data_IF_356552640576
#
_entry.id   IF_356552640576
#
_cell.length_a   1.000
_cell.length_b   1.000
_cell.length_c   1.000
_cell.angle_alpha   90.00
_cell.angle_beta   90.00
_cell.angle_gamma   90.00
#
_symmetry.space_group_name_H-M   'P 1'
#
loop_
_entity.id
_entity.type
_entity.pdbx_description
1 polymer ?
#
# COMPACT_ATOMS: atom_id res chain seq x y z
N UNK A 1 -81.77 0.33 18.69
CA UNK A 1 -82.60 -0.63 17.53
C UNK A 1 -81.80 -0.95 16.74
N UNK A 2 -81.51 -2.08 16.62
CA UNK A 2 -80.99 -2.57 15.18
C UNK A 2 -82.21 -2.28 14.36
N UNK A 3 -81.25 -2.13 13.29
CA UNK A 3 -81.77 -2.13 11.90
C UNK A 3 -81.10 -2.55 10.49
N UNK A 4 -80.98 -4.00 10.65
CA UNK A 4 -80.24 -4.44 8.94
C UNK A 4 -81.12 -4.24 7.82
N UNK A 5 -80.86 -3.99 7.01
CA UNK A 5 -81.02 -3.80 5.75
C UNK A 5 -80.39 -4.25 4.67
N UNK A 6 -80.71 -5.45 4.43
CA UNK A 6 -80.23 -6.23 3.14
C UNK A 6 -80.55 -5.40 1.62
N UNK A 7 -80.12 -6.28 0.71
CA UNK A 7 -79.94 -6.51 -0.42
C UNK A 7 -79.54 -5.99 -1.58
N UNK A 8 -79.09 -6.38 -2.51
CA UNK A 8 -78.89 -6.68 -4.27
C UNK A 8 -79.27 -5.72 -5.05
N UNK A 9 -77.89 -5.67 -6.09
CA UNK A 9 -77.71 -6.53 -6.97
C UNK A 9 -77.05 -5.22 -8.30
N UNK A 10 -75.53 -5.42 -8.68
CA UNK A 10 -75.48 -6.65 -9.92
C UNK A 10 -74.07 -6.56 -10.21
N UNK A 11 -73.32 -7.59 -10.76
CA UNK A 11 -72.30 -7.68 -11.64
C UNK A 11 -71.99 -6.41 -12.85
N UNK A 12 -70.87 -6.10 -13.12
CA UNK A 12 -69.85 -7.13 -13.97
C UNK A 12 -68.22 -6.86 -13.91
N UNK A 13 -67.27 -7.77 -13.36
CA UNK A 13 -66.21 -7.73 -13.93
C UNK A 13 -65.12 -6.79 -14.37
N UNK A 14 -63.75 -7.02 -14.12
CA UNK A 14 -62.81 -7.01 -14.61
C UNK A 14 -61.83 -5.89 -13.83
N UNK A 15 -61.24 -5.94 -12.84
CA UNK A 15 -60.02 -6.42 -12.72
C UNK A 15 -58.85 -5.53 -13.25
N UNK A 16 -57.98 -4.55 -11.90
CA UNK A 16 -56.47 -4.21 -11.57
C UNK A 16 -55.97 -3.19 -12.71
N UNK A 17 -55.82 -2.07 -12.04
CA UNK A 17 -54.62 -1.42 -12.27
C UNK A 17 -53.91 -0.46 -10.93
N UNK A 18 -53.24 -0.60 -10.53
CA UNK A 18 -52.09 -0.31 -9.65
C UNK A 18 -52.64 1.64 -9.16
N UNK A 19 -51.81 1.09 -7.24
CA UNK A 19 -51.18 1.94 -6.85
C UNK A 19 -50.94 2.01 -5.34
N UNK A 20 -49.73 2.11 -4.88
CA UNK A 20 -49.09 2.60 -3.84
C UNK A 20 -48.96 1.76 -3.11
N UNK A 21 -47.73 1.59 -3.20
CA UNK A 21 -46.94 0.81 -1.67
C UNK A 21 -45.60 2.22 -2.24
N UNK A 22 -45.43 3.16 -1.14
CA UNK A 22 -44.13 4.05 -1.60
C UNK A 22 -43.27 3.63 0.00
N UNK A 23 -42.75 2.51 -0.37
CA UNK A 23 -41.29 2.48 0.93
C UNK A 23 -39.93 3.04 -0.02
N UNK A 24 -39.67 3.88 1.00
CA UNK A 24 -38.36 4.76 0.30
C UNK A 24 -37.31 4.09 0.84
N UNK A 25 -36.23 3.52 -0.67
CA UNK A 25 -35.18 2.85 -0.41
C UNK A 25 -33.73 3.33 -0.64
N UNK A 26 -33.40 4.13 0.11
CA UNK A 26 -31.68 3.95 -0.72
C UNK A 26 -31.06 4.41 -1.58
N UNK A 27 -30.80 5.64 -2.08
CA UNK A 27 -29.71 6.12 -3.02
C UNK A 27 -28.53 6.62 -2.29
N UNK A 28 -27.23 5.63 -3.17
CA UNK A 28 -26.12 5.94 -2.82
C UNK A 28 -25.18 4.64 -3.52
N UNK A 29 -25.69 3.95 -4.22
CA UNK A 29 -24.72 3.16 -5.26
C UNK A 29 -24.20 3.47 -6.21
N UNK A 30 -24.14 4.78 -7.05
CA UNK A 30 -23.86 4.88 -8.72
C UNK A 30 -22.89 5.95 -8.49
N UNK A 31 -22.34 6.17 -7.39
CA UNK A 31 -21.29 7.30 -7.88
C UNK A 31 -19.75 6.28 -7.92
N UNK A 32 -19.55 5.15 -7.26
CA UNK A 32 -18.04 4.21 -7.04
C UNK A 32 -17.87 4.12 -8.41
N UNK A 33 -19.04 3.35 -9.26
CA UNK A 33 -18.53 2.31 -10.58
C UNK A 33 -17.86 2.94 -11.54
N UNK A 34 -18.05 4.93 -11.70
CA UNK A 34 -17.70 5.93 -12.54
C UNK A 34 -16.20 6.07 -12.07
N UNK A 35 -16.00 6.45 -11.33
CA UNK A 35 -14.27 6.45 -10.61
C UNK A 35 -13.19 5.42 -10.99
N UNK A 36 -14.07 4.54 -10.63
CA UNK A 36 -12.89 3.23 -10.42
C UNK A 36 -12.92 3.21 -12.24
N UNK A 37 -13.26 3.18 -13.43
CA UNK A 37 -13.46 3.06 -14.67
C UNK A 37 -12.77 4.11 -15.18
N UNK A 38 -13.04 5.42 -14.49
CA UNK A 38 -12.09 6.01 -15.65
C UNK A 38 -10.80 6.14 -15.20
N UNK A 39 -10.66 5.88 -13.89
CA UNK A 39 -9.27 5.16 -13.46
C UNK A 39 -8.62 4.35 -14.76
N UNK A 40 -9.15 2.75 -14.66
CA UNK A 40 -8.78 1.89 -15.24
C UNK A 40 -8.37 2.58 -17.06
N UNK A 41 -9.30 3.68 -17.33
CA UNK A 41 -9.11 3.86 -19.12
C UNK A 41 -8.50 5.05 -18.58
N UNK A 42 -8.03 5.65 -17.70
CA UNK A 42 -6.80 6.90 -17.63
C UNK A 42 -5.11 5.86 -18.27
N UNK A 43 -5.21 4.58 -16.89
CA UNK A 43 -4.15 3.55 -16.82
C UNK A 43 -3.65 3.19 -18.72
N UNK A 44 -4.52 3.23 -19.53
CA UNK A 44 -4.88 2.39 -20.54
C UNK A 44 -3.97 3.13 -21.31
N UNK A 45 -4.21 4.74 -21.30
CA UNK A 45 -3.65 5.92 -22.46
C UNK A 45 -1.85 5.95 -22.50
N UNK A 46 -1.03 4.94 -21.50
CA UNK A 46 0.12 5.61 -21.11
C UNK A 46 0.85 4.65 -21.59
N UNK A 47 0.86 3.81 -22.84
CA UNK A 47 2.09 3.07 -23.54
C UNK A 47 3.28 4.07 -24.13
N UNK A 48 3.28 5.13 -24.26
CA UNK A 48 4.07 5.81 -24.63
C UNK A 48 5.11 6.86 -23.19
N UNK A 49 4.31 6.04 -22.19
CA UNK A 49 4.87 7.36 -20.64
C UNK A 49 5.75 6.55 -19.92
N UNK A 50 6.05 5.36 -20.31
CA UNK A 50 7.09 4.45 -19.13
C UNK A 50 8.23 4.55 -18.67
N UNK A 51 8.34 4.83 -17.31
CA UNK A 51 10.27 5.49 -16.90
C UNK A 51 10.53 4.11 -16.81
N UNK A 52 12.18 4.18 -17.10
CA UNK A 52 12.89 2.91 -16.64
C UNK A 52 12.82 2.63 -15.28
N UNK A 53 11.95 2.74 -14.93
CA UNK A 53 12.30 2.33 -12.82
C UNK A 53 10.75 1.12 -13.01
N UNK A 54 11.05 0.48 -12.14
CA UNK A 54 10.15 -0.23 -11.03
C UNK A 54 9.93 -0.39 -9.76
N UNK A 55 8.89 -0.79 -9.05
CA UNK A 55 9.02 -0.45 -7.56
C UNK A 55 8.14 -2.05 -7.34
N UNK A 56 8.73 -2.60 -6.62
CA UNK A 56 7.89 -3.95 -6.09
C UNK A 56 7.19 -4.75 -6.85
N UNK A 57 8.20 -4.87 -8.19
CA UNK A 57 7.86 -5.27 -9.06
C UNK A 57 6.98 -4.71 -10.42
N UNK A 58 6.43 -3.17 -10.02
CA UNK A 58 5.63 -2.19 -10.53
C UNK A 58 6.06 -1.53 -11.41
N UNK A 59 5.79 -1.64 -12.67
CA UNK A 59 6.56 -0.47 -13.63
C UNK A 59 5.79 1.07 -13.08
N UNK A 60 6.98 2.13 -13.10
CA UNK A 60 6.28 3.67 -13.03
C UNK A 60 6.03 4.46 -13.81
N UNK A 61 5.12 5.30 -14.30
CA UNK A 61 4.95 6.08 -15.07
C UNK A 61 5.66 7.53 -14.99
N UNK A 62 6.02 7.77 -15.96
CA UNK A 62 6.94 9.20 -16.04
C UNK A 62 6.19 10.22 -14.99
N UNK A 63 4.99 10.37 -14.78
CA UNK A 63 4.05 10.93 -14.13
C UNK A 63 4.51 10.74 -12.42
N UNK A 64 4.15 9.45 -12.57
CA UNK A 64 4.39 9.27 -11.09
C UNK A 64 5.88 9.34 -10.67
N UNK A 65 6.84 8.98 -11.30
CA UNK A 65 8.38 9.03 -10.65
C UNK A 65 8.43 10.36 -10.42
N UNK A 66 7.82 11.64 -11.46
CA UNK A 66 8.11 13.16 -10.89
C UNK A 66 7.78 13.32 -9.59
N UNK A 67 6.45 13.06 -9.27
CA UNK A 67 5.74 13.33 -7.64
C UNK A 67 6.42 13.03 -6.97
N UNK A 68 7.34 11.55 -7.12
CA UNK A 68 7.72 10.53 -6.16
C UNK A 68 8.97 11.08 -5.66
N UNK A 69 9.67 11.58 -6.55
CA UNK A 69 11.11 12.71 -6.86
C UNK A 69 10.75 13.91 -5.85
N UNK A 70 10.15 14.56 -5.91
CA UNK A 70 9.72 15.51 -4.78
C UNK A 70 10.52 14.97 -3.40
N UNK A 71 9.83 14.42 -2.77
CA UNK A 71 10.19 13.58 -1.31
C UNK A 71 11.08 12.43 -1.64
N UNK A 72 11.54 11.87 -2.83
CA UNK A 72 12.32 10.86 -2.63
C UNK A 72 13.83 11.29 -2.85
N UNK A 73 13.95 12.19 -3.63
CA UNK A 73 15.16 12.49 -4.89
C UNK A 73 15.25 12.11 -6.04
N UNK A 74 16.18 12.39 -6.37
CA UNK A 74 16.28 11.72 -8.22
C UNK A 74 16.38 10.23 -8.24
N UNK A 75 15.51 9.34 -8.96
CA UNK A 75 15.46 8.39 -8.68
C UNK A 75 15.88 7.45 -9.95
N UNK A 76 17.18 7.08 -10.54
CA UNK A 76 17.56 6.36 -11.03
C UNK A 76 16.79 5.12 -12.00
N UNK A 77 17.21 4.84 -13.34
CA UNK A 77 16.69 4.08 -13.50
C UNK A 77 17.09 2.44 -13.39
N UNK A 78 16.37 1.64 -12.91
CA UNK A 78 16.41 0.09 -12.16
C UNK A 78 14.79 -0.31 -11.55
N UNK A 79 15.14 -1.25 -11.20
CA UNK A 79 14.17 -2.25 -10.40
C UNK A 79 14.70 -2.22 -9.02
N UNK A 80 13.56 -1.56 -8.20
CA UNK A 80 13.70 -1.58 -6.71
C UNK A 80 12.57 -2.23 -6.00
N UNK A 81 13.20 -2.23 -4.60
CA UNK A 81 12.33 -2.32 -3.59
C UNK A 81 12.05 -1.29 -2.88
N UNK A 82 10.68 -1.17 -1.97
CA UNK A 82 10.70 0.00 -1.19
C UNK A 82 9.81 -0.33 0.03
N UNK A 83 10.20 -0.16 0.90
CA UNK A 83 9.44 -0.38 2.31
C UNK A 83 8.71 1.49 2.61
N UNK A 84 7.15 1.12 2.13
CA UNK A 84 6.45 2.41 2.54
C UNK A 84 6.48 2.76 3.89
N UNK A 85 6.80 1.81 5.00
CA UNK A 85 6.54 1.73 6.12
C UNK A 85 7.83 2.41 7.09
N UNK A 86 8.66 2.15 6.73
CA UNK A 86 9.96 2.32 7.19
C UNK A 86 10.68 3.29 6.30
N UNK A 87 10.07 3.12 4.89
CA UNK A 87 11.12 4.02 4.18
C UNK A 87 12.47 3.06 3.33
N UNK A 88 12.51 1.96 4.16
CA UNK A 88 13.80 1.25 3.46
C UNK A 88 13.52 0.74 2.20
N UNK A 89 14.72 1.18 1.17
CA UNK A 89 14.47 0.52 0.17
C UNK A 89 15.46 -0.46 -0.75
N UNK A 90 16.17 -0.76 -1.51
CA UNK A 90 17.17 -1.33 -2.40
C UNK A 90 16.85 -1.75 -3.63
N UNK A 91 17.58 -2.59 -4.49
CA UNK A 91 17.81 -3.46 -5.57
C UNK A 91 16.74 -4.48 -5.31
N UNK A 92 15.85 -4.80 -6.28
CA UNK A 92 14.91 -6.35 -6.56
C UNK A 92 16.39 -7.21 -6.03
N UNK A 93 16.03 -8.20 -5.33
CA UNK A 93 16.61 -9.55 -4.80
C UNK A 93 18.14 -9.13 -4.34
N UNK A 94 18.09 -7.83 -3.96
CA UNK A 94 19.54 -7.79 -2.80
C UNK A 94 19.01 -6.98 -1.53
N UNK A 95 20.52 -6.42 -1.06
CA UNK A 95 20.16 -5.72 0.41
C UNK A 95 19.40 -4.21 -0.04
N UNK A 96 19.25 -3.74 1.75
CA UNK A 96 19.09 -2.82 1.65
C UNK A 96 20.00 -1.40 1.18
N UNK A 97 19.46 -0.84 0.50
CA UNK A 97 21.12 0.37 0.49
C UNK A 97 20.66 1.61 0.79
N UNK A 98 19.69 2.07 1.19
CA UNK A 98 19.31 3.54 2.16
C UNK A 98 17.47 3.00 2.85
N UNK A 99 17.51 4.94 3.09
CA UNK A 99 16.18 5.17 3.66
C UNK A 99 16.01 6.28 2.90
N UNK A 100 14.57 6.09 2.23
CA UNK A 100 13.98 7.52 1.73
C UNK A 100 12.59 7.92 3.13
N UNK A 101 12.13 9.06 2.86
CA UNK A 101 10.46 9.15 3.62
C UNK A 101 10.12 8.04 3.35
N UNK A 102 9.29 8.08 4.77
CA UNK A 102 8.22 6.35 4.17
C UNK A 102 7.01 7.52 3.57
N UNK A 103 6.04 6.62 3.26
CA UNK A 103 4.25 7.13 2.86
C UNK A 103 4.43 8.02 1.69
N UNK A 104 5.55 7.75 1.10
CA UNK A 104 5.29 7.66 -0.50
C UNK A 104 4.44 7.54 -1.30
N UNK A 105 3.35 8.10 -1.55
CA UNK A 105 1.95 7.78 -2.05
C UNK A 105 2.56 7.06 -3.41
N UNK A 106 3.16 7.61 -4.42
CA UNK A 106 3.48 7.08 -5.51
C UNK A 106 4.32 5.51 -5.73
N UNK A 107 4.96 5.91 -4.66
CA UNK A 107 5.91 4.19 -4.61
C UNK A 107 4.99 3.03 -3.74
N UNK A 108 3.40 3.34 -3.27
CA UNK A 108 2.99 2.44 -2.57
C UNK A 108 2.22 1.27 -3.21
N UNK A 109 3.28 0.78 -3.46
CA UNK A 109 2.92 -0.85 -4.13
C UNK A 109 3.28 -1.95 -3.01
N UNK A 110 2.54 -3.08 -2.86
CA UNK A 110 2.64 -4.72 -2.15
C UNK A 110 4.19 -4.87 -2.16
N UNK A 111 4.73 -5.05 -1.24
CA UNK A 111 6.42 -5.17 -0.76
C UNK A 111 6.25 -6.44 -1.24
N UNK A 112 6.64 -7.46 -2.03
CA UNK A 112 7.02 -8.70 -2.28
C UNK A 112 8.23 -9.59 -0.80
N UNK A 113 7.99 -10.47 -0.63
CA UNK A 113 8.26 -11.49 0.48
C UNK A 113 9.71 -11.38 0.77
N UNK A 114 10.26 -11.78 -0.69
CA UNK A 114 11.40 -11.98 -1.38
C UNK A 114 11.52 -10.87 -1.75
N UNK A 115 11.76 -9.79 -1.79
CA UNK A 115 12.14 -8.73 -2.35
C UNK A 115 13.58 -8.33 -2.52
N UNK A 116 14.28 -8.79 -0.82
CA UNK A 116 15.52 -8.54 -0.90
C UNK A 116 16.64 -9.28 -0.61
N UNK A 117 16.16 -10.75 -1.31
CA UNK A 117 16.91 -11.78 -1.32
C UNK A 117 17.71 -12.58 0.18
N UNK A 118 16.28 -12.18 0.91
CA UNK A 118 16.62 -13.07 2.36
C UNK A 118 16.93 -14.33 2.42
N UNK A 119 17.09 -14.69 3.14
CA UNK A 119 17.06 -16.83 3.28
C UNK A 119 17.38 -16.43 4.81
N UNK A 120 17.27 -15.70 5.85
CA UNK A 120 17.70 -15.58 7.16
C UNK A 120 16.32 -16.38 8.41
N UNK A 121 15.08 -16.53 7.46
CA UNK A 121 13.65 -17.01 8.23
C UNK A 121 13.35 -15.40 9.43
N UNK A 122 14.46 -14.43 9.13
CA UNK A 122 13.86 -13.35 9.67
C UNK A 122 13.16 -11.94 8.60
N UNK A 123 12.25 -11.72 9.54
CA UNK A 123 10.81 -10.93 8.59
C UNK A 123 10.84 -9.46 9.19
N UNK A 124 10.95 -8.22 8.40
CA UNK A 124 10.84 -6.91 8.86
C UNK A 124 9.72 -6.09 7.72
N UNK A 125 9.05 -6.13 8.05
CA UNK A 125 7.06 -5.09 7.55
C UNK A 125 6.88 -6.55 6.42
N UNK A 126 7.19 -7.16 6.49
CA UNK A 126 6.78 -8.36 5.28
C UNK A 126 7.74 -8.87 4.26
N UNK A 127 9.27 -8.43 4.83
CA UNK A 127 9.91 -8.84 3.89
C UNK A 127 11.01 -9.33 4.69
N UNK A 128 11.58 -10.93 4.24
CA UNK A 128 12.55 -11.49 4.72
C UNK A 128 13.79 -10.65 4.41
N UNK A 129 14.56 -10.44 5.47
CA UNK A 129 15.94 -9.77 5.97
C UNK A 129 16.95 -10.78 5.00
N UNK A 130 17.69 -10.11 4.24
CA UNK A 130 18.99 -10.05 3.78
C UNK A 130 19.79 -10.33 4.92
N UNK A 131 20.74 -10.69 4.70
CA UNK A 131 21.90 -11.15 5.96
C UNK A 131 22.62 -10.10 6.33
N UNK A 132 23.01 -9.26 5.25
CA UNK A 132 23.03 -7.92 5.78
C UNK A 132 22.66 -6.46 6.55
N UNK A 133 21.27 -7.22 5.92
CA UNK A 133 20.63 -6.25 6.98
C UNK A 133 20.03 -6.60 8.07
N UNK A 134 19.97 -7.99 8.62
CA UNK A 134 19.98 -8.64 9.60
C UNK A 134 21.08 -8.43 10.58
N UNK A 135 22.55 -8.57 10.00
CA UNK A 135 23.78 -8.15 10.88
C UNK A 135 23.79 -6.54 11.36
N UNK A 136 23.09 -5.94 10.78
CA UNK A 136 23.05 -4.27 10.85
C UNK A 136 21.72 -3.89 11.62
N UNK A 137 20.51 -4.57 11.61
CA UNK A 137 19.68 -4.58 12.66
C UNK A 137 20.01 -4.91 14.19
N UNK A 138 20.77 -6.07 13.58
CA UNK A 138 21.01 -7.03 15.45
C UNK A 138 21.66 -6.17 15.91
N UNK A 139 22.43 -5.73 15.13
CA UNK A 139 23.91 -4.67 15.64
C UNK A 139 23.11 -3.47 16.48
N UNK A 140 21.57 -3.38 16.38
CA UNK A 140 20.94 -2.11 17.19
C UNK A 140 19.77 -2.54 18.28
N UNK A 141 19.85 -4.23 18.52
CA UNK A 141 18.86 -4.82 19.13
C UNK A 141 17.85 -5.77 18.69
N UNK A 142 17.84 -5.43 17.32
CA UNK A 142 16.92 -6.39 16.72
C UNK A 142 16.75 -7.96 17.20
N UNK A 143 16.14 -8.62 17.73
CA UNK A 143 16.64 -9.87 17.75
C UNK A 143 16.78 -11.05 16.48
N UNK A 144 17.88 -11.60 16.41
CA UNK A 144 17.99 -11.95 15.54
C UNK A 144 17.33 -13.63 15.26
N UNK A 145 16.47 -14.25 16.04
CA UNK A 145 15.48 -15.47 16.15
C UNK A 145 15.10 -15.48 14.48
N UNK A 146 15.50 -16.76 14.26
CA UNK A 146 14.69 -17.15 13.27
C UNK A 146 13.25 -17.33 13.23
N UNK A 147 12.31 -17.61 12.21
CA UNK A 147 10.89 -17.51 12.42
C UNK A 147 10.03 -16.69 13.21
N UNK A 148 10.84 -15.33 13.15
CA UNK A 148 9.91 -14.21 13.69
C UNK A 148 10.21 -13.25 12.67
N UNK A 149 9.06 -12.39 13.16
CA UNK A 149 8.41 -11.08 11.89
C UNK A 149 8.45 -10.06 13.01
N UNK A 150 8.59 -8.87 12.35
CA UNK A 150 9.00 -7.73 13.03
C UNK A 150 8.01 -6.31 12.30
N UNK A 151 7.36 -5.78 13.08
CA UNK A 151 7.08 -3.85 12.82
C UNK A 151 7.94 -3.47 12.87
N UNK A 152 8.76 -2.65 11.66
CA UNK A 152 9.35 -1.75 12.12
C UNK A 152 9.39 -0.06 11.71
N UNK A 153 9.39 0.92 11.91
CA UNK A 153 9.09 2.17 11.38
C UNK A 153 9.91 3.45 11.44
N UNK A 154 10.28 4.02 10.88
CA UNK A 154 11.61 4.96 10.63
C UNK A 154 11.72 5.44 11.71
N UNK A 155 11.39 5.55 12.78
CA UNK A 155 11.93 6.15 14.21
C UNK A 155 12.40 5.42 14.97
N UNK A 156 12.63 3.77 14.70
CA UNK A 156 13.63 2.61 14.87
C UNK A 156 12.46 2.40 16.39
N UNK A 157 11.22 2.31 16.27
CA UNK A 157 10.30 1.37 16.84
C UNK A 157 9.86 0.25 16.66
N UNK A 158 9.91 -0.94 17.30
CA UNK A 158 9.63 -2.21 17.24
C UNK A 158 8.70 -3.00 17.71
N UNK A 159 8.27 -3.82 16.79
CA UNK A 159 6.66 -4.35 17.07
C UNK A 159 7.16 -5.84 16.91
N UNK A 160 7.23 -6.79 18.00
CA UNK A 160 7.22 -8.37 17.42
C UNK A 160 5.32 -8.54 16.68
N UNK A 161 5.53 -9.31 15.72
CA UNK A 161 3.87 -8.93 14.73
C UNK A 161 3.68 -10.45 15.68
N UNK A 162 3.86 -11.57 16.40
CA UNK A 162 3.49 -12.70 16.71
C UNK A 162 2.30 -12.14 18.49
N UNK A 163 3.68 -11.73 18.84
CA UNK A 163 2.77 -11.40 20.51
C UNK A 163 2.53 -9.76 20.73
N UNK A 164 2.51 -9.15 19.14
CA UNK A 164 2.18 -7.80 19.61
C UNK A 164 2.71 -6.77 20.46
N UNK A 165 3.78 -7.33 21.19
CA UNK A 165 4.77 -6.78 22.02
C UNK A 165 5.81 -5.63 21.58
N UNK A 166 6.07 -4.45 22.14
CA UNK A 166 6.93 -3.31 21.81
C UNK A 166 8.40 -3.49 22.44
N UNK A 167 9.19 -3.64 21.86
CA UNK A 167 11.03 -4.09 21.71
C UNK A 167 11.65 -2.81 21.61
N UNK A 168 12.89 -2.92 22.68
CA UNK A 168 13.96 -1.98 22.60
C UNK A 168 13.84 -1.36 21.12
N UNK A 169 13.88 -0.27 20.88
CA UNK A 169 13.85 0.71 19.93
C UNK A 169 15.19 0.52 19.22
N UNK A 170 15.44 0.65 17.83
CA UNK A 170 16.56 0.82 16.96
C UNK A 170 17.55 1.98 17.32
N UNK A 171 17.04 2.52 17.91
CA UNK A 171 17.50 4.20 17.81
C UNK A 171 17.32 4.77 16.10
N UNK A 172 17.97 5.97 16.03
CA UNK A 172 17.32 6.76 15.12
C UNK A 172 18.06 6.15 13.37
N UNK A 173 16.78 5.95 12.57
CA UNK A 173 17.56 4.98 12.05
C UNK A 173 17.70 5.64 10.60
N UNK A 174 17.13 7.31 10.88
CA UNK A 174 17.74 8.10 9.03
C UNK A 174 17.34 9.66 9.81
N UNK A 175 17.93 10.23 10.64
CA UNK A 175 18.17 11.56 11.12
C UNK A 175 18.22 12.57 10.07
N UNK A 176 18.52 12.64 9.21
CA UNK A 176 19.22 13.53 7.84
C UNK A 176 17.51 13.60 7.47
N UNK A 177 16.56 11.74 7.33
CA UNK A 177 15.41 12.30 6.48
C UNK A 177 14.72 13.04 7.26
N UNK A 178 14.31 12.89 9.07
CA UNK A 178 14.18 13.19 9.54
C UNK A 178 14.34 14.90 9.79
N UNK A 179 15.35 15.29 9.71
CA UNK A 179 15.72 16.67 9.28
C UNK A 179 14.85 17.58 7.71
N UNK A 180 15.36 17.03 7.29
CA UNK A 180 15.46 17.43 5.47
C UNK A 180 14.12 17.20 4.85
N UNK A 181 13.13 16.05 5.28
CA UNK A 181 11.84 15.56 5.21
C UNK A 181 12.40 15.17 3.63
N UNK A 182 13.59 15.02 2.82
CA UNK A 182 13.65 14.53 1.81
C UNK A 182 14.47 13.85 1.82
N UNK A 183 14.58 12.38 1.13
CA UNK A 183 15.57 11.78 0.54
C UNK A 183 16.41 12.18 -0.40
N UNK A 184 17.40 10.92 -0.35
CA UNK A 184 18.59 11.39 -1.34
C UNK A 184 19.17 10.97 -2.77
N UNK A 185 17.56 10.12 -3.57
CA UNK A 185 17.02 9.71 -4.23
C UNK A 185 17.60 7.99 -4.10
N UNK A 186 16.95 7.11 -5.20
CA UNK A 186 17.68 5.64 -5.11
C UNK A 186 18.53 5.83 -7.04
N UNK A 187 19.85 5.03 -6.04
CA UNK A 187 20.55 5.46 -7.21
C UNK A 187 21.65 3.85 -6.63
N UNK A 188 22.44 3.44 -7.97
CA UNK A 188 23.10 1.82 -7.55
C UNK A 188 24.64 2.56 -7.02
N UNK A 189 25.11 1.89 -6.08
CA UNK A 189 26.54 2.46 -5.66
C UNK A 189 27.40 2.27 -6.94
N UNK A 190 27.99 2.95 -6.69
CA UNK A 190 29.55 2.86 -8.16
C UNK A 190 30.18 1.71 -8.22
N UNK A 191 30.30 0.90 -8.70
CA UNK A 191 31.32 -0.09 -8.69
C UNK A 191 32.76 0.57 -8.25
N UNK A 192 33.36 0.46 -7.35
CA UNK A 192 35.22 0.86 -6.84
C UNK A 192 35.61 -0.48 -8.03
N UNK A 193 36.16 -0.05 -9.18
CA UNK A 193 36.92 -0.80 -10.51
C UNK A 193 38.16 -0.94 -9.20
#
# INVERSE_FOLDING_TARGET
MEVNFNDYSHRNSGVSKDQQQRAKKSGFASIVKKSFKDLTKSIQNDEGNKSNVSINGHPLTERLLRKAEKQAGVIQPGNYWYDYRAGFWGVMGGPGLGILPPFIEELNYPMPENCSGGTTGVFVNGRELHRKDLDLLAGRGLPPDRDRSYIVDITGRVIDEDTGEELDCLGKLAPTIEKLKRGFGMRLPKRTT
#
